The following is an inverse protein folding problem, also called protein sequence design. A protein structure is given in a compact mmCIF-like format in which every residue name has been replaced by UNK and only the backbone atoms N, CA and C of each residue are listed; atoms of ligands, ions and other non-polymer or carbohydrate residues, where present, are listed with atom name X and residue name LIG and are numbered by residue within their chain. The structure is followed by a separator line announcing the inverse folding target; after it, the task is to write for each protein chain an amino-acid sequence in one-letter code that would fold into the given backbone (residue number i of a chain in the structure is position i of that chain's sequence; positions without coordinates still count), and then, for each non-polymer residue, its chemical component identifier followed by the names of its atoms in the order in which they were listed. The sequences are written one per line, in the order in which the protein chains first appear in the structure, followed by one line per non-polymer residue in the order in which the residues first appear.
data_IF_851809806901
#
_entry.id   IF_851809806901
#
_cell.length_a   1.000
_cell.length_b   1.000
_cell.length_c   1.000
_cell.angle_alpha   90.00
_cell.angle_beta   90.00
_cell.angle_gamma   90.00
#
_symmetry.space_group_name_H-M   'P 1'
#
loop_
_entity.id
_entity.type
_entity.pdbx_description
1 polymer ?
#
# COMPACT_ATOMS: atom_id res chain seq x y z
N UNK A 1 5.06 -19.71 26.36
CA UNK A 1 4.00 -19.13 25.49
C UNK A 1 4.58 -19.24 23.98
N UNK A 2 3.69 -18.95 22.99
CA UNK A 2 4.25 -19.28 21.49
C UNK A 2 4.43 -17.81 21.24
N UNK A 3 5.85 -17.49 20.54
CA UNK A 3 6.39 -16.16 19.97
C UNK A 3 6.37 -15.74 18.64
N UNK A 4 7.15 -15.04 18.20
CA UNK A 4 6.96 -15.23 16.85
C UNK A 4 8.80 -14.50 16.48
N UNK A 5 9.46 -15.27 15.33
CA UNK A 5 11.14 -14.45 14.97
C UNK A 5 10.75 -13.85 13.85
N UNK A 6 11.85 -12.68 13.86
CA UNK A 6 11.25 -11.76 12.08
C UNK A 6 12.69 -11.76 11.87
N UNK A 7 12.75 -12.46 10.76
CA UNK A 7 14.43 -12.50 10.05
C UNK A 7 13.98 -11.44 9.30
N UNK A 8 14.73 -9.70 9.44
CA UNK A 8 15.00 -8.87 8.75
C UNK A 8 15.71 -9.00 7.32
N UNK A 9 16.44 -9.69 7.51
CA UNK A 9 17.93 -9.95 6.65
C UNK A 9 17.22 -10.80 5.34
N UNK A 10 16.28 -11.47 5.67
CA UNK A 10 15.58 -12.26 4.85
C UNK A 10 14.64 -11.16 3.70
N UNK A 11 13.65 -10.19 4.31
CA UNK A 11 12.98 -9.13 3.85
C UNK A 11 13.77 -8.95 2.91
N UNK A 12 15.11 -7.86 3.52
CA UNK A 12 16.37 -7.39 2.72
C UNK A 12 17.04 -8.34 1.36
N UNK A 13 17.32 -9.62 1.50
CA UNK A 13 17.66 -10.55 0.67
C UNK A 13 16.58 -10.61 -1.07
N UNK A 14 15.15 -10.43 0.07
CA UNK A 14 14.08 -10.90 -1.46
C UNK A 14 13.70 -9.33 -1.88
N UNK A 15 14.40 -8.00 -1.12
CA UNK A 15 13.77 -7.42 -2.08
C UNK A 15 15.02 -6.65 -2.76
N UNK A 16 16.43 -7.53 -2.60
CA UNK A 16 17.57 -7.66 -3.36
C UNK A 16 17.38 -8.11 -4.56
N UNK A 17 16.79 -9.28 -5.08
CA UNK A 17 16.68 -10.28 -5.72
C UNK A 17 15.66 -9.82 -6.74
N UNK A 18 14.39 -8.96 -6.09
CA UNK A 18 13.49 -8.54 -6.62
C UNK A 18 14.02 -7.66 -7.56
N UNK A 19 14.95 -6.46 -7.35
CA UNK A 19 15.35 -5.49 -8.50
C UNK A 19 16.65 -6.17 -9.05
N UNK A 20 17.04 -7.25 -8.92
CA UNK A 20 17.96 -7.80 -9.73
C UNK A 20 16.92 -8.83 -11.30
N UNK A 21 15.78 -9.24 -10.33
CA UNK A 21 15.04 -10.24 -11.20
C UNK A 21 14.04 -9.65 -12.16
N UNK A 22 13.49 -8.48 -11.34
CA UNK A 22 12.45 -7.79 -12.08
C UNK A 22 12.86 -5.93 -12.14
N UNK A 23 14.19 -5.76 -12.85
CA UNK A 23 14.42 -4.32 -12.79
C UNK A 23 13.97 -3.27 -13.21
N UNK A 24 12.56 -3.73 -14.19
CA UNK A 24 11.63 -2.64 -14.81
C UNK A 24 10.30 -2.83 -13.90
N UNK A 25 10.23 -3.45 -12.53
CA UNK A 25 9.05 -3.42 -12.16
C UNK A 25 9.08 -2.99 -10.66
N UNK A 26 8.31 -2.21 -10.50
CA UNK A 26 8.02 -1.17 -8.83
C UNK A 26 7.61 -2.17 -7.77
N UNK A 27 8.33 -2.74 -7.16
CA UNK A 27 7.61 -3.39 -6.09
C UNK A 27 6.45 -2.87 -5.44
N UNK A 28 4.98 -2.77 -5.41
CA UNK A 28 4.39 -2.69 -4.01
C UNK A 28 4.22 -3.57 -3.40
N UNK A 29 4.31 -3.56 -2.12
CA UNK A 29 4.28 -4.81 -1.26
C UNK A 29 2.56 -4.62 -0.59
N UNK A 30 1.89 -6.20 -0.31
CA UNK A 30 0.28 -5.95 -0.12
C UNK A 30 0.57 -5.86 1.44
N UNK A 31 -0.16 -4.72 1.59
CA UNK A 31 0.08 -4.46 3.30
C UNK A 31 -0.71 -5.92 3.99
N UNK A 32 -1.93 -6.02 3.62
CA UNK A 32 -2.68 -7.15 3.92
C UNK A 32 -2.04 -8.59 4.15
N UNK A 33 -0.48 -8.92 3.68
CA UNK A 33 0.12 -9.65 3.69
C UNK A 33 0.58 -10.14 5.05
N UNK A 34 1.05 -8.95 5.82
CA UNK A 34 1.41 -8.62 7.39
C UNK A 34 2.36 -7.36 7.41
N UNK A 35 1.26 -6.39 8.33
CA UNK A 35 0.92 -5.42 8.22
C UNK A 35 2.17 -4.44 9.99
N UNK A 36 3.00 -5.87 10.28
CA UNK A 36 3.62 -5.94 11.28
C UNK A 36 4.63 -4.49 11.56
N UNK A 37 4.76 -3.76 12.34
CA UNK A 37 5.65 -2.36 11.64
C UNK A 37 7.08 -2.22 11.44
N UNK A 38 7.69 -3.65 11.88
CA UNK A 38 8.91 -3.79 11.31
C UNK A 38 9.34 -4.72 10.02
N UNK A 39 8.11 -5.01 9.33
CA UNK A 39 8.22 -5.43 8.15
C UNK A 39 8.03 -4.19 7.27
N UNK A 40 7.31 -3.21 7.75
CA UNK A 40 7.15 -2.17 6.79
C UNK A 40 7.66 -0.98 6.91
N UNK A 41 8.50 -0.72 7.92
CA UNK A 41 9.55 0.01 8.08
C UNK A 41 10.67 -0.42 6.97
N UNK A 42 11.21 -1.76 7.29
CA UNK A 42 11.97 -1.88 6.35
C UNK A 42 12.05 -1.92 4.85
N UNK A 43 10.50 -2.52 4.61
CA UNK A 43 9.99 -2.34 3.31
C UNK A 43 10.42 -0.93 2.75
N UNK A 44 10.01 0.60 3.72
CA UNK A 44 10.07 2.18 3.42
C UNK A 44 11.44 2.18 3.24
N UNK A 45 11.78 2.00 4.30
CA UNK A 45 13.29 2.11 4.00
C UNK A 45 14.40 1.67 2.85
N UNK A 46 13.93 0.69 2.43
CA UNK A 46 14.43 0.00 1.09
C UNK A 46 13.76 0.49 -0.47
N UNK A 47 12.69 1.70 -0.56
CA UNK A 47 11.96 2.03 -1.28
C UNK A 47 10.85 1.84 -1.82
N UNK A 48 10.12 0.67 -0.74
CA UNK A 48 9.46 -0.11 -1.65
C UNK A 48 7.98 0.63 -1.64
N UNK A 49 7.53 0.58 -2.79
CA UNK A 49 5.70 0.89 -2.13
C UNK A 49 4.94 0.13 -2.31
N UNK A 50 3.66 0.49 -1.62
CA UNK A 50 2.62 -0.26 -1.09
C UNK A 50 0.96 -0.63 -1.84
N UNK A 51 0.81 -1.50 -1.31
CA UNK A 51 -0.38 -2.05 -1.70
C UNK A 51 -1.56 -1.74 -0.33
N UNK A 52 -2.53 -0.84 -0.34
CA UNK A 52 -3.63 -0.46 0.48
C UNK A 52 -4.32 -1.31 0.57
N UNK A 53 -5.54 -2.13 0.74
CA UNK A 53 -6.82 -2.25 1.00
C UNK A 53 -7.91 -1.44 1.97
N UNK A 54 -6.93 -0.60 2.86
CA UNK A 54 -7.99 0.07 3.70
C UNK A 54 -7.47 1.34 3.86
N UNK A 55 -8.41 1.89 4.72
CA UNK A 55 -8.37 3.10 5.54
C UNK A 55 -6.81 3.35 6.73
N UNK A 56 -7.00 2.11 7.37
CA UNK A 56 -6.21 1.35 8.41
C UNK A 56 -4.95 1.44 7.74
N UNK A 57 -4.55 0.88 6.54
CA UNK A 57 -3.53 0.10 5.57
C UNK A 57 -2.88 1.12 5.38
N UNK A 58 -3.52 2.34 4.82
CA UNK A 58 -3.29 3.50 4.01
C UNK A 58 -2.63 4.63 5.51
N UNK A 59 -3.55 4.68 6.53
CA UNK A 59 -2.62 5.08 7.79
C UNK A 59 -1.11 4.91 8.13
N UNK A 60 -1.33 3.48 8.44
CA UNK A 60 0.15 2.87 8.68
C UNK A 60 1.03 2.81 7.67
N UNK A 61 0.85 2.70 6.37
CA UNK A 61 2.06 3.57 5.73
C UNK A 61 2.53 4.48 5.71
N UNK A 62 1.41 5.63 5.53
CA UNK A 62 1.54 7.36 6.17
C UNK A 62 2.19 7.79 7.53
N UNK A 63 2.25 6.98 8.23
CA UNK A 63 2.74 7.15 10.01
C UNK A 63 3.85 7.21 9.53
N UNK A 64 4.33 5.87 8.80
CA UNK A 64 6.07 6.08 8.21
C UNK A 64 6.71 7.01 7.24
N UNK A 65 5.83 8.12 7.35
CA UNK A 65 6.33 9.04 6.79
C UNK A 65 6.62 8.82 4.89
N UNK A 66 6.04 8.02 4.64
CA UNK A 66 5.51 7.60 3.11
C UNK A 66 5.01 8.49 2.26
N UNK A 67 5.81 8.72 1.33
CA UNK A 67 4.95 9.62 -0.10
C UNK A 67 3.75 8.86 -0.53
N UNK A 68 2.94 9.68 0.05
CA UNK A 68 1.26 9.17 -0.61
C UNK A 68 1.50 8.44 -2.42
N UNK A 69 2.24 9.07 -3.22
CA UNK A 69 2.50 8.99 -4.44
C UNK A 69 2.51 7.44 -4.49
N UNK A 70 3.94 6.33 -2.99
CA UNK A 70 4.07 5.52 -3.13
C UNK A 70 2.82 4.24 -2.78
N UNK A 71 1.69 4.91 -2.57
CA UNK A 71 0.70 3.90 -2.02
C UNK A 71 -0.01 3.72 -3.56
N UNK A 72 -0.71 2.53 -3.69
CA UNK A 72 -2.22 2.49 -4.57
C UNK A 72 -2.98 1.96 -3.55
N UNK A 73 -4.28 2.33 -3.57
CA UNK A 73 -5.22 1.89 -3.42
C UNK A 73 -6.23 0.59 -3.76
N UNK A 74 -4.93 -0.40 -3.47
CA UNK A 74 -5.61 -1.26 -4.72
C UNK A 74 -6.85 -2.28 -4.14
N UNK A 75 -7.92 -2.05 -3.75
CA UNK A 75 -9.10 -2.54 -3.41
C UNK A 75 -9.89 -2.28 -4.39
N UNK A 76 -11.20 -2.98 -5.44
CA UNK A 76 -12.09 -2.63 -6.56
C UNK A 76 -13.00 -1.88 -5.75
N UNK A 77 -13.67 -2.77 -4.64
CA UNK A 77 -14.80 -2.01 -4.08
C UNK A 77 -14.82 -1.14 -2.70
N UNK A 78 -14.74 -0.03 -3.13
CA UNK A 78 -14.03 0.68 -1.27
C UNK A 78 -15.16 1.50 -0.61
N UNK A 79 -15.57 1.51 0.64
CA UNK A 79 -16.19 2.45 0.82
C UNK A 79 -15.98 3.67 1.00
N UNK A 80 -17.31 4.40 0.57
CA UNK A 80 -17.29 5.98 0.27
C UNK A 80 -16.51 6.15 1.25
N UNK A 81 -16.78 6.23 2.54
CA UNK A 81 -15.93 6.73 3.87
C UNK A 81 -14.04 6.48 3.72
N UNK A 82 -13.64 5.22 3.42
CA UNK A 82 -11.79 5.26 2.17
C UNK A 82 -11.98 6.06 1.42
N UNK A 83 -12.65 6.15 0.31
CA UNK A 83 -12.11 7.00 -0.61
C UNK A 83 -12.27 8.31 -0.32
N UNK A 84 -12.93 8.80 0.55
CA UNK A 84 -12.63 10.40 1.45
C UNK A 84 -11.57 10.38 1.88
N UNK A 85 -11.33 9.58 2.40
CA UNK A 85 -10.10 9.67 3.42
C UNK A 85 -8.65 9.56 2.96
N UNK A 86 -8.62 8.57 1.58
CA UNK A 86 -7.54 8.67 0.80
C UNK A 86 -7.48 9.73 -0.17
N UNK A 87 -8.47 10.34 -0.68
CA UNK A 87 -8.56 12.24 -0.92
C UNK A 87 -8.05 12.48 -0.09
N UNK A 88 -8.73 12.84 0.96
CA UNK A 88 -8.31 13.76 2.13
C UNK A 88 -6.19 13.73 2.15
N UNK A 89 -5.88 12.66 2.33
CA UNK A 89 -4.27 12.25 2.50
C UNK A 89 -3.59 12.16 0.95
N UNK A 90 -4.04 12.64 -0.27
CA UNK A 90 -3.69 12.50 -0.84
C UNK A 90 -3.37 11.24 -1.99
N UNK A 91 -3.30 9.96 -1.49
CA UNK A 91 -3.35 8.98 -1.88
C UNK A 91 -4.35 8.86 -3.31
N UNK A 92 -3.56 9.08 -4.43
CA UNK A 92 -4.64 9.14 -6.10
C UNK A 92 -3.88 8.01 -6.67
N UNK A 93 -4.04 6.71 -6.43
CA UNK A 93 -3.99 5.69 -7.32
C UNK A 93 -4.77 4.90 -6.80
N UNK A 94 -5.29 4.23 -7.54
CA UNK A 94 -6.59 3.07 -7.27
C UNK A 94 -6.60 1.92 -8.69
N UNK A 95 -7.63 0.67 -7.95
CA UNK A 95 -8.08 0.43 -9.08
C UNK A 95 -9.75 -0.06 -8.60
N UNK A 96 -10.35 -0.45 -9.87
CA UNK A 96 -11.95 -0.49 -9.48
C UNK A 96 -12.29 -1.30 -10.93
N UNK A 97 -13.69 -1.89 -11.03
CA UNK A 97 -13.77 -3.42 -11.77
C UNK A 97 -15.30 -2.95 -12.62
N UNK A 98 -15.76 -1.89 -12.11
CA UNK A 98 -17.53 -1.82 -12.21
C UNK A 98 -17.85 -0.63 -12.37
N UNK A 99 -18.58 0.32 -13.27
CA UNK A 99 -19.29 1.09 -13.29
C UNK A 99 -19.82 1.79 -11.75
N UNK A 100 -20.18 0.97 -11.09
CA UNK A 100 -20.89 1.86 -9.29
C UNK A 100 -19.40 2.51 -9.21
N UNK A 101 -18.38 1.40 -9.00
CA UNK A 101 -16.86 2.03 -8.25
C UNK A 101 -16.76 3.17 -9.18
N UNK A 102 -16.36 2.96 -10.25
CA UNK A 102 -16.36 4.22 -11.25
C UNK A 102 -17.14 5.55 -11.11
N UNK A 103 -18.59 5.66 -11.16
CA UNK A 103 -19.16 7.10 -10.67
C UNK A 103 -19.35 7.26 -9.34
N UNK A 104 -18.34 6.14 -8.32
CA UNK A 104 -18.37 6.50 -7.24
C UNK A 104 -16.86 7.70 -6.75
N UNK A 105 -16.49 7.21 -7.59
CA UNK A 105 -15.00 7.87 -7.45
C UNK A 105 -14.90 8.48 -8.26
N UNK A 106 -15.57 9.39 -9.45
CA UNK A 106 -16.12 10.66 -9.83
C UNK A 106 -16.84 11.68 -9.07
N UNK A 107 -17.39 11.04 -7.84
CA UNK A 107 -18.26 11.57 -6.85
C UNK A 107 -17.45 12.13 -5.75
N UNK A 108 -16.43 11.41 -5.23
CA UNK A 108 -15.98 11.23 -3.92
C UNK A 108 -14.55 11.50 -3.99
N UNK A 109 -13.65 11.03 -4.83
CA UNK A 109 -12.05 11.60 -5.43
C UNK A 109 -11.47 11.78 -6.83
N UNK A 110 -12.17 12.63 -7.69
CA UNK A 110 -12.59 13.04 -9.10
C UNK A 110 -11.31 13.20 -9.69
N UNK A 111 -9.82 13.33 -8.61
CA UNK A 111 -8.68 13.71 -8.80
C UNK A 111 -7.97 12.25 -9.06
N UNK A 112 -8.04 11.46 -8.08
CA UNK A 112 -7.46 10.03 -8.67
C UNK A 112 -7.52 9.51 -9.47
#
# INVERSE_FOLDING_TARGET
EAFYVCDVDDIIFKYKQWKVLMPRVQPHYAVKCNDSAIVLEVLAALGTGFDCASKGEINKILDLEVDPNRIIFAHPCKPASHIRHAAALGVNLTTYDNATELHKMKSLHPTC
#
